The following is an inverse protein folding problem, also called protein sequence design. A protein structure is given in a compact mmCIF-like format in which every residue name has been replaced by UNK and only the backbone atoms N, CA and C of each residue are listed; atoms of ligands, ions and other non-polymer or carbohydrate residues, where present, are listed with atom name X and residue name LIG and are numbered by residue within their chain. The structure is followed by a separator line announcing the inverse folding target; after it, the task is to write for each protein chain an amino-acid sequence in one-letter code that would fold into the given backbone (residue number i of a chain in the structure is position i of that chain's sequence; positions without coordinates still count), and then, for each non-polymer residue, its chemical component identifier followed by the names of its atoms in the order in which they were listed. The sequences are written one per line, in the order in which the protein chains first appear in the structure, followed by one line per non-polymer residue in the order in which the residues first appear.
data_IF_943528695458
#
_entry.id   IF_943528695458
#
_cell.length_a   1.000
_cell.length_b   1.000
_cell.length_c   1.000
_cell.angle_alpha   90.00
_cell.angle_beta   90.00
_cell.angle_gamma   90.00
#
_symmetry.space_group_name_H-M   'P 1'
#
loop_
_entity.id
_entity.type
_entity.pdbx_description
1 polymer ?
#
# COMPACT_ATOMS: atom_id res chain seq x y z
N UNK A 1 -1.68 13.91 -22.32
CA UNK A 1 -1.11 14.89 -20.83
C UNK A 1 -2.07 16.21 -21.22
N UNK A 2 -2.33 16.59 -20.27
CA UNK A 2 -3.19 18.05 -19.84
C UNK A 2 -2.32 18.90 -20.17
N UNK A 3 -2.82 20.02 -21.32
CA UNK A 3 -2.14 21.26 -21.89
C UNK A 3 -1.39 21.83 -21.06
N UNK A 4 -1.17 21.74 -19.60
CA UNK A 4 -0.36 22.10 -18.43
C UNK A 4 0.26 21.26 -17.65
N UNK A 5 1.03 20.46 -17.83
CA UNK A 5 1.49 18.95 -17.22
C UNK A 5 2.57 19.03 -17.49
N UNK A 6 3.85 19.86 -16.91
CA UNK A 6 5.05 19.77 -17.19
C UNK A 6 5.91 18.77 -16.60
N UNK A 7 5.25 18.07 -15.69
CA UNK A 7 6.23 16.88 -14.94
C UNK A 7 5.34 15.77 -15.00
N UNK A 8 5.79 14.27 -15.34
CA UNK A 8 5.51 13.03 -15.36
C UNK A 8 5.10 12.47 -13.64
N UNK A 9 5.76 12.95 -12.93
CA UNK A 9 5.78 12.72 -11.52
C UNK A 9 6.33 13.24 -10.42
N UNK A 10 6.02 13.64 -9.89
CA UNK A 10 5.95 14.37 -8.51
C UNK A 10 6.53 13.77 -7.58
N UNK A 11 7.98 13.26 -6.66
CA UNK A 11 7.37 13.15 -5.22
C UNK A 11 7.20 13.83 -4.67
N UNK A 12 6.23 14.13 -3.54
CA UNK A 12 6.19 14.93 -2.65
C UNK A 12 6.24 14.08 -0.86
N UNK A 13 7.26 14.95 -0.66
CA UNK A 13 7.82 14.66 0.73
C UNK A 13 9.09 14.19 0.64
N UNK A 14 9.78 14.70 -0.79
CA UNK A 14 11.46 13.89 -1.16
C UNK A 14 12.43 14.23 0.12
N UNK A 15 12.19 15.06 1.25
CA UNK A 15 13.30 14.89 2.26
C UNK A 15 12.74 14.33 3.40
N UNK A 16 11.91 13.54 3.31
CA UNK A 16 11.09 12.55 4.26
C UNK A 16 12.46 10.82 4.24
N UNK A 17 12.37 10.30 5.05
CA UNK A 17 12.65 9.13 5.35
C UNK A 17 12.70 8.24 4.09
N UNK A 18 11.47 7.88 4.11
CA UNK A 18 11.07 6.92 2.51
C UNK A 18 11.17 7.67 1.14
N UNK A 19 10.59 9.35 1.21
CA UNK A 19 10.54 9.94 0.05
C UNK A 19 12.27 9.76 -0.60
N UNK A 20 13.33 9.84 0.59
CA UNK A 20 14.88 10.11 -0.47
C UNK A 20 14.58 8.48 -0.91
N UNK A 21 14.06 7.68 -0.05
CA UNK A 21 14.65 5.94 -0.83
C UNK A 21 13.65 6.17 -2.12
N UNK A 22 12.93 6.54 -2.11
CA UNK A 22 11.76 6.92 -3.52
C UNK A 22 12.91 7.87 -4.56
N UNK A 23 13.05 8.78 -4.22
CA UNK A 23 14.10 9.65 -5.16
C UNK A 23 15.03 8.88 -5.71
N UNK A 24 16.12 8.19 -4.27
CA UNK A 24 17.51 7.46 -5.25
C UNK A 24 16.80 5.90 -5.95
N UNK A 25 15.56 5.40 -5.78
CA UNK A 25 15.38 4.22 -6.95
C UNK A 25 14.95 4.97 -8.37
N UNK A 26 13.94 6.05 -8.12
CA UNK A 26 14.01 6.52 -9.59
C UNK A 26 14.94 7.28 -9.96
N UNK A 27 16.07 7.71 -9.42
CA UNK A 27 17.31 8.27 -10.04
C UNK A 27 18.24 7.58 -10.33
N UNK A 28 18.20 6.21 -10.15
CA UNK A 28 18.75 4.58 -10.29
C UNK A 28 18.11 4.30 -11.76
N UNK A 29 17.18 3.64 -11.54
CA UNK A 29 15.99 3.38 -12.21
C UNK A 29 15.81 3.49 -13.38
N UNK A 30 15.44 5.41 -13.54
CA UNK A 30 15.00 6.18 -14.45
C UNK A 30 16.03 7.28 -15.30
N UNK A 31 16.63 7.51 -13.96
CA UNK A 31 17.33 9.04 -14.17
C UNK A 31 17.23 10.15 -14.75
N UNK A 32 17.73 11.05 -15.70
CA UNK A 32 17.26 12.03 -15.79
C UNK A 32 17.16 11.72 -17.50
N UNK A 33 16.08 12.72 -18.20
CA UNK A 33 16.26 12.72 -19.39
C UNK A 33 15.49 10.99 -20.21
N UNK A 34 15.44 10.43 -19.14
CA UNK A 34 14.94 8.90 -19.80
C UNK A 34 12.87 9.17 -19.87
N UNK A 35 12.45 7.90 -19.33
CA UNK A 35 10.58 7.79 -20.05
C UNK A 35 10.21 8.03 -19.02
N UNK A 36 10.31 8.91 -18.14
CA UNK A 36 10.29 9.59 -16.60
C UNK A 36 10.74 10.99 -16.61
N UNK A 37 9.99 11.73 -16.88
CA UNK A 37 10.36 13.21 -16.12
C UNK A 37 9.74 13.41 -14.63
N UNK A 38 10.75 13.34 -13.90
CA UNK A 38 10.41 13.43 -12.06
C UNK A 38 11.00 14.42 -11.97
N UNK A 39 9.87 14.92 -10.60
CA UNK A 39 10.37 16.23 -9.40
C UNK A 39 10.63 15.82 -8.20
N UNK A 40 11.14 16.20 -7.51
CA UNK A 40 11.39 16.10 -5.76
C UNK A 40 10.55 17.65 -5.37
N UNK A 41 9.64 17.10 -4.78
CA UNK A 41 8.75 18.17 -3.59
C UNK A 41 8.91 17.95 -2.18
N UNK A 42 8.70 18.71 -1.52
CA UNK A 42 8.73 19.12 -0.32
C UNK A 42 8.52 20.71 0.42
N UNK A 43 8.86 21.35 1.51
CA UNK A 43 8.11 22.50 2.23
C UNK A 43 9.12 23.22 1.84
N UNK A 44 10.92 23.02 1.68
CA UNK A 44 11.64 23.24 2.33
C UNK A 44 12.80 23.28 0.80
N UNK A 45 13.22 24.45 0.21
CA UNK A 45 13.84 24.40 -1.16
C UNK A 45 15.16 23.80 -0.51
N UNK A 46 15.73 24.72 0.50
CA UNK A 46 17.53 24.29 0.84
C UNK A 46 17.49 22.64 1.17
N UNK A 47 16.38 22.54 1.93
CA UNK A 47 16.63 20.53 2.01
C UNK A 47 16.63 20.15 1.10
N UNK A 48 15.46 20.10 0.35
CA UNK A 48 15.38 19.56 -1.24
C UNK A 48 16.47 19.66 -1.96
N UNK A 49 17.55 21.09 -1.92
CA UNK A 49 18.75 20.92 -2.76
C UNK A 49 20.07 20.08 -2.12
N UNK A 50 19.78 20.28 -0.62
CA UNK A 50 20.74 19.30 0.18
C UNK A 50 20.35 17.67 -0.05
N UNK A 51 19.01 17.15 -0.10
CA UNK A 51 18.90 15.62 0.02
C UNK A 51 19.09 15.66 -1.79
N UNK A 52 18.76 16.58 -2.74
CA UNK A 52 19.64 15.80 -4.18
C UNK A 52 20.75 15.72 -4.57
N UNK A 53 21.42 16.69 -3.94
CA UNK A 53 23.13 16.53 -3.43
C UNK A 53 23.72 15.14 -2.85
N UNK A 54 22.88 14.82 -1.50
CA UNK A 54 23.47 14.11 -1.04
C UNK A 54 23.44 12.63 -1.71
N UNK A 55 22.41 12.31 -2.19
CA UNK A 55 21.65 11.40 -3.42
C UNK A 55 22.28 11.24 -4.47
N UNK A 56 23.33 11.93 -4.98
CA UNK A 56 23.86 12.39 -6.10
C UNK A 56 22.88 12.60 -7.32
N UNK A 57 21.46 12.93 -6.92
CA UNK A 57 20.73 13.04 -8.14
C UNK A 57 20.72 14.25 -8.94
N UNK A 58 20.85 14.48 -10.29
CA UNK A 58 21.11 14.97 -10.94
C UNK A 58 20.50 16.91 -11.08
N UNK A 59 21.17 17.55 -11.31
CA UNK A 59 20.48 19.28 -10.81
C UNK A 59 19.60 19.21 -11.88
N UNK A 60 19.42 18.67 -12.68
CA UNK A 60 18.22 19.14 -14.02
C UNK A 60 17.33 18.28 -13.52
N UNK A 61 17.05 17.79 -12.35
CA UNK A 61 15.74 17.25 -11.50
C UNK A 61 15.40 18.59 -11.25
N UNK A 62 13.70 18.72 -11.23
CA UNK A 62 13.38 19.62 -10.62
C UNK A 62 12.89 19.73 -9.33
N UNK A 63 13.56 20.46 -8.54
CA UNK A 63 12.93 20.95 -7.41
C UNK A 63 11.55 21.80 -6.58
N UNK A 64 10.20 21.34 -6.40
CA UNK A 64 8.98 22.34 -6.07
C UNK A 64 9.20 22.05 -4.73
N UNK A 65 8.46 23.59 -4.24
CA UNK A 65 8.06 23.95 -2.94
C UNK A 65 6.63 23.81 -2.99
N UNK A 66 6.43 22.85 -2.42
CA UNK A 66 5.31 22.67 -1.95
C UNK A 66 4.57 22.51 0.03
N UNK A 67 3.57 23.16 0.49
CA UNK A 67 3.39 22.69 1.81
C UNK A 67 2.37 22.26 2.09
N UNK A 68 1.90 20.96 2.61
CA UNK A 68 0.54 20.92 3.30
C UNK A 68 -0.11 21.62 4.14
N UNK A 69 0.28 22.52 5.04
CA UNK A 69 -0.57 23.90 5.65
C UNK A 69 -0.93 25.04 4.32
N UNK A 70 -0.36 24.39 3.56
CA UNK A 70 -0.72 25.91 2.44
C UNK A 70 -1.11 25.01 1.01
N UNK A 71 -2.86 25.12 1.34
CA UNK A 71 -3.69 24.65 0.30
C UNK A 71 -3.16 25.04 -1.59
N UNK A 72 -3.01 26.36 -1.78
CA UNK A 72 -2.63 27.23 -2.74
C UNK A 72 -1.54 26.50 -3.83
N UNK A 73 -0.26 26.00 -2.50
CA UNK A 73 1.34 25.58 -3.26
C UNK A 73 1.02 23.93 -3.14
N UNK A 74 0.38 23.39 -2.62
CA UNK A 74 -0.03 22.11 -2.98
C UNK A 74 -0.83 21.98 -4.35
N UNK A 75 -1.99 23.29 -4.55
CA UNK A 75 -2.53 23.04 -6.11
C UNK A 75 -1.33 23.11 -7.23
N UNK A 76 -0.80 24.60 -6.88
CA UNK A 76 0.23 24.77 -7.80
C UNK A 76 1.01 23.62 -8.37
N UNK A 77 1.54 22.60 -7.29
CA UNK A 77 2.42 21.68 -7.42
C UNK A 77 1.45 20.31 -8.76
N UNK A 78 0.12 20.63 -8.11
CA UNK A 78 -0.81 19.36 -8.45
C UNK A 78 -1.26 19.40 -10.14
N UNK A 79 -1.53 20.70 -10.29
CA UNK A 79 -1.57 21.29 -11.58
C UNK A 79 -0.45 21.12 -12.54
N UNK A 80 0.48 20.88 -12.14
CA UNK A 80 2.02 20.84 -13.11
C UNK A 80 2.31 19.15 -13.40
N UNK A 81 1.54 18.48 -12.35
CA UNK A 81 2.03 17.04 -12.10
C UNK A 81 1.33 16.32 -12.91
N UNK A 82 1.48 15.09 -13.45
CA UNK A 82 0.60 14.31 -14.08
C UNK A 82 0.22 13.15 -13.36
N UNK A 83 1.13 12.79 -12.11
CA UNK A 83 1.06 11.86 -11.40
C UNK A 83 1.82 12.71 -9.72
N UNK A 84 1.10 12.66 -8.83
CA UNK A 84 1.52 12.74 -7.48
C UNK A 84 2.06 11.60 -6.81
N UNK A 85 2.77 11.64 -6.40
CA UNK A 85 3.54 10.18 -5.67
C UNK A 85 3.73 10.86 -3.94
N UNK A 86 2.95 10.53 -2.98
CA UNK A 86 3.22 11.06 -1.45
C UNK A 86 3.78 10.30 -0.94
N UNK A 87 4.54 10.84 -0.08
CA UNK A 87 5.46 9.77 1.30
C UNK A 87 5.23 10.66 3.01
N UNK A 88 4.36 11.79 2.58
CA UNK A 88 3.32 12.70 3.89
C UNK A 88 2.69 12.04 4.68
N UNK A 89 3.29 11.45 5.65
CA UNK A 89 2.17 11.10 6.77
C UNK A 89 2.32 11.89 8.23
N UNK A 90 1.83 11.46 9.21
CA UNK A 90 0.28 10.88 8.96
C UNK A 90 -0.31 11.84 8.16
N UNK A 91 -1.63 10.75 7.45
CA UNK A 91 -2.73 11.05 6.67
C UNK A 91 -3.66 11.88 7.09
N UNK A 92 -3.87 11.58 7.75
CA UNK A 92 -4.97 12.15 8.71
C UNK A 92 -4.84 13.71 8.80
N UNK A 93 -3.81 13.88 9.32
CA UNK A 93 -3.33 15.33 9.62
C UNK A 93 -2.90 15.84 8.40
N UNK A 94 -2.05 15.43 7.34
CA UNK A 94 -1.37 15.90 5.94
C UNK A 94 -1.81 15.94 4.59
N UNK A 95 -2.64 14.60 4.51
CA UNK A 95 -3.18 14.22 3.32
C UNK A 95 -4.07 14.84 2.60
N UNK A 96 -5.49 15.24 3.68
CA UNK A 96 -6.85 15.15 2.83
C UNK A 96 -6.72 16.72 1.38
N UNK A 97 -6.34 17.93 1.91
CA UNK A 97 -6.25 18.75 1.13
C UNK A 97 -5.22 18.60 -0.15
N UNK A 98 -3.94 17.42 -0.06
CA UNK A 98 -3.79 16.97 -1.06
C UNK A 98 -4.41 15.82 -2.27
N UNK A 99 -5.01 15.42 -1.71
CA UNK A 99 -6.19 14.06 -2.09
C UNK A 99 -7.41 15.15 -2.75
N UNK A 100 -7.67 15.97 -2.35
CA UNK A 100 -9.13 17.06 -2.87
C UNK A 100 -8.39 17.81 -3.79
N UNK A 101 -7.12 18.51 -4.02
CA UNK A 101 -6.32 19.06 -5.06
C UNK A 101 -6.24 18.31 -6.16
N UNK A 102 -5.79 17.13 -5.84
CA UNK A 102 -5.84 15.76 -7.33
C UNK A 102 -7.43 15.20 -7.29
N UNK A 103 -7.87 15.41 -6.28
CA UNK A 103 -9.32 14.83 -7.04
C UNK A 103 -10.21 15.86 -7.92
N UNK A 104 -9.92 17.36 -7.63
CA UNK A 104 -10.52 17.90 -8.28
C UNK A 104 -9.98 18.42 -9.81
N UNK A 105 -8.48 18.44 -9.78
CA UNK A 105 -7.26 18.58 -10.78
C UNK A 105 -7.59 17.93 -11.82
N UNK A 106 -7.85 16.47 -11.43
CA UNK A 106 -7.97 15.11 -12.00
C UNK A 106 -6.21 14.64 -12.35
N UNK A 107 -5.19 15.00 -11.42
CA UNK A 107 -4.14 14.53 -11.19
C UNK A 107 -3.86 13.05 -10.41
N UNK A 108 -3.45 12.29 -11.07
CA UNK A 108 -2.85 11.38 -10.51
C UNK A 108 -2.40 11.00 -9.48
N UNK A 109 -3.01 10.34 -8.15
CA UNK A 109 -2.43 10.06 -6.66
C UNK A 109 -2.33 8.62 -6.26
N UNK A 110 -0.67 8.42 -5.86
CA UNK A 110 -0.38 7.27 -4.80
C UNK A 110 0.25 7.68 -3.62
N UNK A 111 -0.23 7.12 -2.80
CA UNK A 111 0.64 6.56 -1.17
C UNK A 111 0.85 5.73 -0.92
N UNK A 112 1.40 5.85 0.98
CA UNK A 112 1.13 4.46 1.39
C UNK A 112 0.80 4.86 2.26
N UNK A 113 -0.91 4.78 2.21
CA UNK A 113 -1.48 5.35 3.59
C UNK A 113 -1.65 3.74 4.23
N UNK A 114 -2.02 3.68 5.32
CA UNK A 114 -2.55 2.34 6.29
C UNK A 114 -3.00 2.87 7.09
N UNK A 115 -3.68 3.68 7.41
CA UNK A 115 -4.75 4.80 7.94
C UNK A 115 -6.36 4.38 7.17
N UNK A 116 -7.25 3.55 7.83
CA UNK A 116 -8.43 3.35 7.09
C UNK A 116 -9.56 4.27 7.48
N UNK A 117 -9.36 4.63 8.33
CA UNK A 117 -10.47 5.41 9.07
C UNK A 117 -10.24 7.11 8.27
N UNK A 118 -9.40 7.19 8.02
CA UNK A 118 -8.75 8.43 6.78
C UNK A 118 -9.03 8.05 5.46
N UNK A 119 -9.19 6.86 4.84
CA UNK A 119 -9.08 6.36 3.78
C UNK A 119 -10.79 6.29 3.67
N UNK A 120 -11.57 5.89 4.27
CA UNK A 120 -12.89 6.09 4.22
C UNK A 120 -13.53 7.29 4.20
N UNK A 121 -12.99 8.23 4.88
CA UNK A 121 -13.39 9.58 4.84
C UNK A 121 -12.97 10.40 3.32
N UNK A 122 -11.99 10.13 2.98
CA UNK A 122 -11.68 10.50 1.67
C UNK A 122 -12.40 9.74 0.80
N UNK A 123 -12.38 8.49 0.64
CA UNK A 123 -13.60 7.90 -0.64
C UNK A 123 -14.95 8.81 -0.43
N UNK A 124 -15.51 9.40 0.92
CA UNK A 124 -16.53 9.33 0.71
C UNK A 124 -16.66 11.06 0.28
N UNK A 125 -15.72 11.70 0.62
CA UNK A 125 -15.54 13.04 -0.06
C UNK A 125 -15.29 13.31 -1.08
N UNK A 126 -14.09 12.77 -1.45
CA UNK A 126 -13.49 12.58 -3.07
C UNK A 126 -13.96 11.88 -4.38
N UNK A 127 -14.59 10.81 -3.94
CA UNK A 127 -14.59 9.90 -4.75
C UNK A 127 -15.33 10.35 -5.99
N UNK A 128 -16.66 11.20 -5.78
CA UNK A 128 -17.07 11.84 -6.82
C UNK A 128 -16.77 12.39 -8.09
N UNK A 129 -15.84 13.68 -7.08
CA UNK A 129 -14.49 14.43 -7.86
C UNK A 129 -13.83 14.12 -8.52
N UNK A 130 -13.06 12.85 -8.42
CA UNK A 130 -12.14 11.90 -8.79
C UNK A 130 -12.79 11.36 -9.91
N UNK A 131 -14.19 10.86 -9.53
CA UNK A 131 -14.63 9.89 -10.71
C UNK A 131 -14.82 10.99 -12.25
N UNK A 132 -15.46 12.11 -11.76
CA UNK A 132 -16.25 13.34 -12.83
C UNK A 132 -14.60 14.01 -13.40
N UNK A 133 -13.19 14.02 -12.84
CA UNK A 133 -12.14 15.07 -13.29
C UNK A 133 -11.30 13.88 -14.35
N UNK A 134 -11.38 12.61 -13.81
CA UNK A 134 -10.82 11.31 -14.27
C UNK A 134 -9.38 11.52 -13.59
N UNK A 135 -9.51 11.87 -12.48
CA UNK A 135 -8.11 11.39 -11.37
C UNK A 135 -8.08 10.25 -11.15
N UNK A 136 -7.02 9.33 -10.72
CA UNK A 136 -6.97 8.29 -10.41
C UNK A 136 -6.31 7.86 -9.33
N UNK A 137 -6.87 8.06 -8.14
CA UNK A 137 -6.40 8.02 -7.05
C UNK A 137 -6.03 6.77 -6.10
N UNK A 138 -4.95 6.44 -6.17
CA UNK A 138 -5.04 5.17 -5.63
C UNK A 138 -3.96 4.85 -4.21
N UNK A 139 -4.88 4.74 -2.95
CA UNK A 139 -4.57 4.34 -1.59
C UNK A 139 -3.62 3.11 -1.57
N UNK A 140 -2.75 3.43 -0.46
CA UNK A 140 -1.76 1.59 0.57
C UNK A 140 -0.93 1.11 -0.76
N UNK A 141 -0.13 1.81 -1.66
CA UNK A 141 0.68 1.83 -2.87
C UNK A 141 2.12 1.01 -1.66
N UNK A 142 2.34 1.13 -0.92
CA UNK A 142 3.82 0.24 0.07
C UNK A 142 3.22 -1.42 -0.29
N UNK A 143 3.94 -2.01 1.13
CA UNK A 143 3.65 -2.85 1.79
C UNK A 143 2.37 -3.21 2.51
N UNK A 144 2.02 -2.54 2.91
CA UNK A 144 0.51 -2.35 2.86
C UNK A 144 -0.26 -1.70 1.79
N UNK A 145 -0.82 -2.10 0.94
CA UNK A 145 -1.29 -3.47 0.88
C UNK A 145 -1.03 -4.20 -0.10
N UNK A 146 0.41 -3.67 -1.52
CA UNK A 146 0.73 -4.08 -2.35
C UNK A 146 0.85 -6.14 -2.70
N UNK A 147 1.61 -6.22 -1.40
CA UNK A 147 1.94 -7.90 -1.81
C UNK A 147 0.64 -8.90 -1.36
N UNK A 148 0.14 -7.99 -0.28
CA UNK A 148 -1.51 -8.84 -0.19
C UNK A 148 -2.53 -8.72 -1.05
N UNK A 149 -3.13 -7.38 -1.68
CA UNK A 149 -4.33 -7.18 -2.72
C UNK A 149 -3.34 -7.98 -3.57
N UNK A 150 -2.06 -7.66 -4.34
CA UNK A 150 -1.78 -8.33 -5.89
C UNK A 150 -2.06 -9.50 -5.87
N UNK A 151 -1.55 -10.24 -4.69
CA UNK A 151 -1.06 -11.52 -4.01
C UNK A 151 -2.53 -12.59 -4.01
N UNK A 152 -3.73 -11.75 -3.93
CA UNK A 152 -5.07 -12.78 -3.97
C UNK A 152 -5.58 -12.36 -5.50
N UNK A 153 -5.41 -11.03 -5.94
CA UNK A 153 -5.72 -11.32 -7.26
C UNK A 153 -4.93 -11.75 -8.37
N UNK A 154 -3.77 -12.37 -7.97
CA UNK A 154 -2.78 -12.96 -8.70
C UNK A 154 -3.74 -14.67 -8.88
N UNK A 155 -3.50 -14.67 -7.12
CA UNK A 155 -4.71 -16.22 -7.55
C UNK A 155 -5.93 -16.62 -7.74
N UNK A 156 -6.81 -15.46 -7.84
CA UNK A 156 -8.27 -15.01 -8.16
C UNK A 156 -7.92 -15.23 -9.30
N UNK A 157 -6.92 -14.58 -10.34
CA UNK A 157 -6.79 -14.72 -11.63
C UNK A 157 -6.33 -16.37 -12.22
N UNK A 158 -5.64 -16.91 -11.95
CA UNK A 158 -4.96 -18.22 -11.65
C UNK A 158 -6.84 -19.47 -11.72
N UNK A 159 -7.29 -19.28 -10.83
CA UNK A 159 -8.25 -20.16 -10.16
C UNK A 159 -9.19 -19.76 -11.46
N UNK A 160 -9.73 -18.65 -11.73
CA UNK A 160 -10.62 -18.53 -13.05
C UNK A 160 -9.75 -19.23 -14.48
N UNK A 161 -8.79 -19.03 -14.64
CA UNK A 161 -7.57 -19.46 -15.53
C UNK A 161 -7.71 -20.89 -15.63
N UNK A 162 -7.92 -21.73 -14.52
CA UNK A 162 -7.46 -23.05 -14.45
C UNK A 162 -8.62 -24.33 -13.86
N UNK A 163 -9.71 -23.07 -13.07
CA UNK A 163 -10.72 -23.90 -12.70
C UNK A 163 -12.05 -23.44 -13.07
N UNK A 164 -11.53 -22.60 -13.64
CA UNK A 164 -12.95 -21.15 -14.43
C UNK A 164 -13.86 -20.71 -13.18
N UNK A 165 -13.70 -20.39 -12.36
CA UNK A 165 -14.34 -20.15 -11.15
C UNK A 165 -13.36 -19.34 -10.19
N UNK A 166 -13.86 -18.17 -9.17
CA UNK A 166 -13.11 -17.97 -8.12
C UNK A 166 -13.33 -18.57 -7.07
N UNK A 167 -11.90 -18.11 -6.05
CA UNK A 167 -11.87 -18.68 -4.63
C UNK A 167 -12.71 -18.03 -3.49
N UNK A 168 -14.01 -18.33 -3.14
CA UNK A 168 -14.31 -17.85 -2.25
C UNK A 168 -13.79 -17.79 -0.82
N UNK A 169 -13.02 -18.52 -0.97
CA UNK A 169 -12.40 -18.39 0.56
C UNK A 169 -10.58 -18.37 0.38
N UNK A 170 -10.35 -17.53 1.03
CA UNK A 170 -9.13 -16.96 0.64
C UNK A 170 -8.01 -16.71 2.22
N UNK A 171 -7.06 -17.53 2.25
CA UNK A 171 -5.95 -17.16 3.53
C UNK A 171 -4.96 -16.43 3.55
N UNK A 172 -4.54 -15.20 3.73
CA UNK A 172 -3.12 -15.11 3.35
C UNK A 172 -1.85 -14.70 4.64
N UNK A 173 -0.61 -15.68 4.38
CA UNK A 173 -0.58 -16.47 5.37
C UNK A 173 1.06 -15.68 5.42
N UNK A 174 1.76 -14.79 5.89
CA UNK A 174 2.88 -14.52 6.15
C UNK A 174 4.10 -15.84 6.86
N UNK A 175 4.67 -16.32 5.91
CA UNK A 175 5.42 -17.36 6.58
C UNK A 175 6.71 -17.06 6.91
N UNK A 176 7.42 -16.11 6.21
CA UNK A 176 8.36 -15.49 7.47
C UNK A 176 8.67 -13.75 6.82
N UNK A 177 9.34 -13.11 7.73
CA UNK A 177 9.48 -11.88 7.03
C UNK A 177 10.65 -10.75 8.34
N UNK A 178 11.63 -10.23 7.38
CA UNK A 178 12.40 -9.61 8.43
C UNK A 178 12.56 -8.06 7.46
N UNK A 179 12.03 -6.81 8.73
CA UNK A 179 12.37 -5.58 8.61
C UNK A 179 11.49 -4.81 10.26
N UNK A 180 11.66 -3.78 9.85
CA UNK A 180 11.16 -2.60 11.47
C UNK A 180 10.69 -1.83 10.78
N UNK A 181 9.85 -1.30 11.70
CA UNK A 181 8.78 0.05 11.57
C UNK A 181 9.74 1.53 11.68
N UNK A 182 9.66 2.60 10.91
CA UNK A 182 10.36 3.92 11.15
C UNK A 182 9.74 4.36 12.26
N UNK A 183 9.87 5.61 12.53
CA UNK A 183 9.19 6.67 13.15
C UNK A 183 7.97 6.86 12.49
N UNK A 184 7.57 7.29 11.48
CA UNK A 184 6.67 8.11 10.28
C UNK A 184 5.55 6.67 10.54
N UNK A 185 5.97 5.13 10.31
CA UNK A 185 4.58 4.48 10.52
C UNK A 185 4.19 4.46 12.20
N UNK A 186 5.01 4.47 13.02
CA UNK A 186 4.49 4.17 14.35
C UNK A 186 3.88 5.82 14.74
N UNK A 187 4.33 7.07 13.79
CA UNK A 187 3.22 8.17 14.31
C UNK A 187 2.10 8.36 13.54
N UNK A 188 2.07 6.86 12.41
CA UNK A 188 0.70 6.95 12.06
C UNK A 188 -0.40 6.06 12.52
N UNK A 189 0.15 5.42 13.09
CA UNK A 189 -0.23 4.06 14.14
C UNK A 189 -0.98 4.68 15.22
N UNK A 190 0.05 5.76 15.94
CA UNK A 190 -0.48 6.41 17.07
C UNK A 190 -1.47 7.27 16.86
N UNK A 191 -1.26 8.36 15.92
CA UNK A 191 -2.88 9.01 15.64
C UNK A 191 -3.86 8.04 15.20
N UNK A 192 -4.11 7.29 14.56
CA UNK A 192 -5.32 6.44 14.35
C UNK A 192 -5.63 6.11 15.53
N UNK A 193 -4.93 5.30 16.60
CA UNK A 193 -5.16 4.65 18.15
C UNK A 193 -5.66 5.97 18.60
N UNK A 194 -5.14 7.24 18.74
CA UNK A 194 -6.16 8.24 19.12
C UNK A 194 -7.31 8.89 18.58
N UNK A 195 -7.19 8.87 17.47
CA UNK A 195 -8.20 9.22 16.42
C UNK A 195 -9.61 8.50 16.95
N UNK A 196 -9.50 6.68 16.74
CA UNK A 196 -10.32 6.15 17.28
C UNK A 196 -10.90 6.35 18.88
N UNK A 197 -9.76 6.74 20.03
CA UNK A 197 -10.29 6.92 21.05
C UNK A 197 -11.10 7.51 21.36
N UNK A 198 -11.10 9.04 20.71
CA UNK A 198 -12.14 10.01 21.00
C UNK A 198 -12.99 9.82 20.14
N UNK A 199 -13.03 9.11 18.53
CA UNK A 199 -14.22 9.15 17.94
C UNK A 199 -14.60 8.05 17.92
N UNK A 200 -15.95 7.42 18.33
CA UNK A 200 -16.25 6.26 18.16
C UNK A 200 -16.57 5.22 16.68
N UNK A 201 -17.13 6.48 15.80
CA UNK A 201 -17.25 6.18 14.61
C UNK A 201 -15.92 5.49 14.09
N UNK A 202 -14.96 6.25 14.11
CA UNK A 202 -13.45 5.75 13.65
C UNK A 202 -13.23 4.47 14.42
N UNK A 203 -13.87 3.77 15.52
CA UNK A 203 -13.15 2.90 16.49
C UNK A 203 -13.70 1.68 15.11
N UNK A 204 -15.28 1.85 15.10
CA UNK A 204 -16.03 1.02 14.05
C UNK A 204 -15.63 0.54 12.81
N UNK A 205 -15.12 1.83 11.50
CA UNK A 205 -14.34 1.74 10.50
C UNK A 205 -12.97 1.17 10.72
N UNK A 206 -12.25 0.56 12.03
CA UNK A 206 -11.13 -0.04 12.09
C UNK A 206 -11.60 -1.70 12.15
N UNK A 207 -12.91 -1.61 12.95
CA UNK A 207 -13.58 -3.35 13.09
C UNK A 207 -14.58 -3.59 12.20
N UNK A 208 -14.39 -3.09 11.44
CA UNK A 208 -15.66 -3.23 9.99
C UNK A 208 -15.02 -3.44 9.13
N UNK A 209 -14.36 -5.18 8.36
CA UNK A 209 -13.69 -5.21 6.92
C UNK A 209 -14.33 -5.20 5.84
N UNK A 210 -15.41 -4.23 5.98
CA UNK A 210 -16.36 -3.55 4.70
C UNK A 210 -16.14 -2.43 4.81
N UNK A 211 -15.05 -1.76 5.34
CA UNK A 211 -15.67 -0.01 5.93
C UNK A 211 -15.10 0.69 4.64
N UNK A 212 -14.48 0.39 3.99
CA UNK A 212 -13.99 0.88 2.12
C UNK A 212 -14.76 0.60 1.19
N UNK A 213 -16.09 -0.15 1.37
CA UNK A 213 -16.98 -0.48 0.29
C UNK A 213 -18.05 0.10 0.65
N UNK A 214 -18.09 1.28 0.32
CA UNK A 214 -19.83 1.85 0.16
C UNK A 214 -20.90 1.28 -0.06
N UNK A 215 -21.67 1.46 0.51
CA UNK A 215 -23.28 0.05 0.04
C UNK A 215 -22.90 -1.09 0.00
N UNK A 216 -21.97 -1.37 0.31
CA UNK A 216 -22.21 -3.48 0.65
C UNK A 216 -21.55 -4.09 1.62
N UNK A 217 -22.00 -4.65 2.44
CA UNK A 217 -21.82 -5.52 3.47
C UNK A 217 -21.48 -6.85 3.35
N UNK A 218 -20.72 -7.55 2.64
CA UNK A 218 -20.50 -9.03 2.81
C UNK A 218 -20.24 -9.80 4.02
N UNK A 219 -20.12 -11.29 3.51
CA UNK A 219 -20.36 -12.57 4.72
C UNK A 219 -19.46 -11.88 5.89
N UNK A 220 -19.81 -12.61 7.31
CA UNK A 220 -19.10 -12.50 8.54
C UNK A 220 -17.51 -13.08 8.24
N UNK A 221 -16.66 -12.54 8.11
CA UNK A 221 -15.57 -12.63 8.12
C UNK A 221 -14.36 -12.89 9.53
N UNK A 222 -13.18 -13.82 9.51
CA UNK A 222 -13.15 -14.45 10.14
C UNK A 222 -12.12 -13.52 11.06
N UNK A 223 -11.96 -13.80 12.08
CA UNK A 223 -11.40 -12.44 13.03
C UNK A 223 -9.95 -12.51 13.22
N UNK A 224 -9.67 -13.25 12.32
CA UNK A 224 -7.80 -13.35 13.08
C UNK A 224 -6.91 -12.62 14.09
N UNK A 225 -7.60 -12.75 14.96
CA UNK A 225 -7.28 -11.57 16.27
C UNK A 225 -6.93 -12.71 17.45
N UNK A 226 -6.80 -13.75 17.28
CA UNK A 226 -6.39 -15.12 18.34
C UNK A 226 -5.45 -16.32 17.60
N UNK A 227 -4.56 -16.60 18.65
CA UNK A 227 -3.62 -17.68 17.48
C UNK A 227 -4.76 -19.00 17.59
N UNK A 228 -4.21 -19.65 16.23
CA UNK A 228 -5.05 -20.78 15.32
C UNK A 228 -4.08 -22.24 14.89
N UNK A 229 -4.57 -22.87 15.38
CA UNK A 229 -3.56 -23.89 14.53
C UNK A 229 -4.34 -24.71 13.57
N UNK A 230 -3.60 -24.60 12.01
CA UNK A 230 -3.63 -25.03 11.14
C UNK A 230 -3.33 -26.20 10.49
N UNK A 231 -4.38 -26.91 10.40
CA UNK A 231 -4.01 -28.32 10.60
C UNK A 231 -3.52 -28.65 8.99
N UNK A 232 -4.10 -28.15 7.81
CA UNK A 232 -3.88 -28.19 6.53
C UNK A 232 -2.22 -27.78 6.12
N UNK A 233 -2.01 -26.91 6.91
CA UNK A 233 -0.45 -26.00 7.44
C UNK A 233 0.77 -26.46 7.68
N UNK A 234 0.04 -27.45 8.91
CA UNK A 234 1.06 -28.24 9.59
C UNK A 234 1.43 -27.36 10.99
N UNK A 235 0.85 -25.71 11.41
CA UNK A 235 1.47 -24.77 11.75
C UNK A 235 0.30 -24.26 12.74
N UNK A 236 0.58 -23.18 13.43
CA UNK A 236 0.02 -22.32 14.06
C UNK A 236 0.39 -21.22 13.46
N UNK A 237 -0.64 -20.39 13.46
CA UNK A 237 -0.73 -18.50 13.09
C UNK A 237 -1.23 -17.51 14.40
N UNK A 238 -0.73 -16.41 13.97
CA UNK A 238 -1.00 -15.33 15.21
C UNK A 238 -1.59 -14.22 14.28
N UNK A 239 -2.08 -13.26 15.18
CA UNK A 239 -2.46 -11.87 14.72
C UNK A 239 -1.21 -11.33 13.90
N UNK A 240 -1.53 -10.87 12.43
CA UNK A 240 -0.77 -9.91 11.97
C UNK A 240 -0.85 -8.52 11.96
N UNK A 241 -0.71 -7.68 12.31
CA UNK A 241 -0.66 -6.24 12.55
C UNK A 241 -1.33 -5.53 11.10
N UNK A 242 -0.50 -5.46 10.48
CA UNK A 242 -1.18 -5.20 9.03
C UNK A 242 -2.35 -5.52 8.46
N UNK A 243 -3.26 -6.84 8.88
CA UNK A 243 -4.32 -6.90 8.67
C UNK A 243 -5.76 -6.20 8.37
N UNK A 244 -5.28 -5.58 9.04
CA UNK A 244 -6.28 -4.49 9.64
C UNK A 244 -6.76 -3.34 8.19
N UNK A 245 -5.40 -3.23 7.44
CA UNK A 245 -5.94 -2.26 6.83
C UNK A 245 -5.66 -3.48 5.03
N UNK A 246 -5.15 -4.29 5.36
CA UNK A 246 -4.60 -5.12 4.34
C UNK A 246 -5.92 -5.79 3.89
N UNK A 247 -6.72 -6.48 4.85
CA UNK A 247 -8.30 -6.73 4.39
C UNK A 247 -9.11 -6.21 4.35
N UNK A 248 -8.93 -4.51 4.57
CA UNK A 248 -10.13 -3.65 4.00
C UNK A 248 -9.99 -3.37 2.71
N UNK A 249 -8.41 -3.20 2.11
CA UNK A 249 -8.24 -3.15 0.63
C UNK A 249 -8.66 -4.57 -0.08
N UNK A 250 -8.61 -5.94 0.69
CA UNK A 250 -8.79 -6.56 -0.34
C UNK A 250 -10.24 -6.87 -0.95
N UNK A 251 -11.11 -6.46 0.14
CA UNK A 251 -12.58 -6.57 0.32
C UNK A 251 -13.24 -5.11 -0.66
N UNK A 252 -12.15 -3.78 -0.76
CA UNK A 252 -12.60 -2.76 -1.51
C UNK A 252 -12.13 -2.86 -2.94
N UNK A 253 -10.93 -4.11 -2.94
CA UNK A 253 -10.50 -4.22 -4.38
C UNK A 253 -11.69 -5.46 -4.84
N UNK A 254 -12.18 -6.16 -4.28
CA UNK A 254 -13.33 -7.11 -4.58
C UNK A 254 -14.72 -6.43 -5.43
N UNK A 255 -14.51 -5.69 -4.40
CA UNK A 255 -15.91 -4.36 -5.11
C UNK A 255 -15.86 -3.56 -6.06
N UNK A 256 -14.62 -2.71 -5.81
CA UNK A 256 -14.29 -1.99 -7.66
C UNK A 256 -14.33 -3.05 -8.42
N UNK A 257 -14.02 -4.36 -8.71
CA UNK A 257 -13.65 -5.46 -9.65
C UNK A 257 -15.00 -5.82 -9.61
N UNK A 258 -15.84 -5.15 -9.42
CA UNK A 258 -17.30 -5.87 -9.40
C UNK A 258 -17.66 -7.05 -8.95
N UNK A 259 -17.25 -7.13 -7.70
CA UNK A 259 -17.05 -8.49 -7.09
C UNK A 259 -16.97 -9.88 -7.85
N UNK A 260 -15.45 -9.45 -8.33
CA UNK A 260 -14.97 -10.68 -9.03
C UNK A 260 -14.85 -11.74 -8.77
N UNK A 261 -14.03 -11.76 -6.95
CA UNK A 261 -13.65 -12.99 -6.27
C UNK A 261 -15.40 -13.25 -5.78
N UNK A 262 -16.17 -12.88 -5.71
CA UNK A 262 -17.76 -13.96 -5.33
C UNK A 262 -18.29 -12.49 -3.99
N UNK A 263 -19.44 -12.42 -4.08
CA UNK A 263 -20.41 -11.58 -3.21
C UNK A 263 -20.02 -12.23 -1.79
N UNK A 264 -19.74 -13.36 -1.70
CA UNK A 264 -19.82 -15.31 -0.59
C UNK A 264 -17.91 -14.42 -0.18
N UNK A 265 -16.86 -13.78 -0.86
CA UNK A 265 -15.74 -13.97 -0.50
C UNK A 265 -15.37 -13.45 0.87
N UNK A 266 -14.75 -14.35 1.43
CA UNK A 266 -13.77 -14.17 2.34
C UNK A 266 -12.65 -14.63 3.01
N UNK A 267 -11.72 -13.47 4.11
CA UNK A 267 -10.23 -13.45 3.76
C UNK A 267 -9.79 -13.07 4.86
N UNK A 268 -9.01 -13.79 5.06
CA UNK A 268 -8.06 -12.83 6.61
C UNK A 268 -6.85 -13.32 6.46
N UNK A 269 -6.14 -12.72 7.27
CA UNK A 269 -4.45 -12.58 7.00
C UNK A 269 -3.89 -12.82 8.39
N UNK A 270 -2.97 -13.40 8.49
CA UNK A 270 -2.16 -14.03 9.81
C UNK A 270 -0.71 -14.82 9.46
N UNK A 271 0.34 -14.34 10.51
CA UNK A 271 1.06 -15.12 10.39
C UNK A 271 1.78 -15.89 11.31
N UNK A 272 2.21 -17.49 10.13
CA UNK A 272 2.48 -18.57 10.94
C UNK A 272 3.76 -18.38 11.53
N UNK A 273 4.19 -19.36 12.93
CA UNK A 273 4.87 -19.41 13.64
C UNK A 273 5.26 -20.52 14.08
N UNK A 274 4.84 -21.41 13.48
CA UNK A 274 5.64 -23.19 13.02
C UNK A 274 4.58 -24.14 13.58
N UNK A 275 5.16 -25.44 13.49
CA UNK A 275 4.71 -26.54 14.54
C UNK A 275 4.88 -26.73 15.81
N UNK A 276 3.70 -27.72 16.10
CA UNK A 276 4.00 -27.98 17.68
C UNK A 276 3.76 -26.92 18.82
N UNK A 277 4.36 -27.33 19.93
CA UNK A 277 3.87 -26.45 21.14
C UNK A 277 5.07 -25.34 20.96
N UNK A 278 6.35 -25.24 20.42
CA UNK A 278 7.28 -24.22 20.33
C UNK A 278 6.56 -22.70 19.19
N UNK A 279 5.33 -23.38 17.89
CA UNK A 279 4.57 -23.06 17.41
C UNK A 279 3.43 -22.30 18.04
N UNK A 280 2.52 -22.82 18.98
CA UNK A 280 2.10 -22.34 19.97
C UNK A 280 2.17 -21.36 20.81
N UNK A 281 3.40 -21.60 21.85
CA UNK A 281 4.44 -20.03 22.07
C UNK A 281 4.54 -19.35 21.51
N UNK A 282 4.92 -19.60 20.35
CA UNK A 282 5.72 -18.18 19.65
C UNK A 282 4.33 -17.41 19.36
N UNK A 283 2.89 -18.13 18.57
CA UNK A 283 1.76 -17.48 18.24
C UNK A 283 1.23 -16.61 19.20
N UNK A 284 1.50 -16.73 20.61
CA UNK A 284 1.06 -16.31 21.94
C UNK A 284 1.96 -15.47 22.05
N UNK A 285 2.88 -15.21 21.65
CA UNK A 285 4.47 -14.33 22.36
C UNK A 285 3.77 -13.10 21.14
N UNK A 286 3.56 -13.12 19.78
CA UNK A 286 3.19 -12.24 18.69
C UNK A 286 1.94 -11.91 18.90
N UNK A 287 1.03 -12.50 19.44
CA UNK A 287 -0.42 -12.38 20.04
C UNK A 287 -0.35 -10.80 20.99
N UNK A 288 0.73 -11.32 21.87
CA UNK A 288 0.99 -10.22 22.96
C UNK A 288 1.93 -9.19 22.84
N UNK A 289 2.61 -9.14 21.75
CA UNK A 289 3.26 -8.28 21.30
C UNK A 289 3.09 -6.59 21.32
N UNK A 290 3.66 -5.92 22.04
CA UNK A 290 3.15 -4.51 21.91
C UNK A 290 4.55 -3.48 21.42
N UNK A 291 5.49 -3.99 20.82
CA UNK A 291 6.59 -3.69 20.67
C UNK A 291 6.35 -2.38 19.51
N UNK A 292 5.18 -2.29 18.85
CA UNK A 292 4.75 -1.20 17.87
C UNK A 292 4.52 -0.09 18.22
N UNK A 293 3.79 -0.29 19.52
CA UNK A 293 2.72 1.00 20.70
C UNK A 293 4.09 1.62 21.31
N UNK A 294 5.27 1.06 21.59
CA UNK A 294 6.31 1.14 22.70
C UNK A 294 7.67 2.14 21.97
N UNK A 295 7.59 1.84 20.79
CA UNK A 295 8.80 2.42 19.70
C UNK A 295 9.21 3.83 20.28
N UNK A 296 10.28 3.76 20.71
CA UNK A 296 11.40 5.24 20.69
C UNK A 296 11.27 5.64 19.48
N UNK A 297 11.44 5.47 18.14
CA UNK A 297 11.84 6.18 17.00
C UNK A 297 10.75 6.96 16.62
N UNK A 298 11.77 8.05 15.72
CA UNK A 298 11.19 9.74 15.78
C UNK A 298 11.08 9.41 14.34
N UNK A 299 10.03 10.65 14.00
CA UNK A 299 9.60 11.00 12.32
C UNK A 299 10.93 10.88 11.96
N UNK A 300 11.03 10.63 10.81
CA UNK A 300 12.74 10.89 10.32
C UNK A 300 13.61 9.73 10.03
N UNK A 301 13.54 8.96 11.04
CA UNK A 301 14.11 7.74 11.61
C UNK A 301 13.90 6.39 11.08
N UNK A 302 14.59 5.43 10.32
CA UNK A 302 14.13 4.26 9.81
C UNK A 302 15.11 3.76 10.07
N UNK A 303 15.09 1.67 9.29
CA UNK A 303 16.30 1.04 9.27
C UNK A 303 17.34 1.69 8.43
N UNK A 304 18.38 1.09 8.87
CA UNK A 304 19.80 1.16 8.09
C UNK A 304 19.48 0.94 6.89
N UNK A 305 21.00 1.12 5.91
CA UNK A 305 20.90 0.54 4.79
C UNK A 305 20.94 -1.31 5.06
N UNK A 306 22.03 -1.62 5.64
CA UNK A 306 22.01 -2.63 5.89
C UNK A 306 20.85 -3.66 6.46
N UNK A 307 19.90 -3.08 7.44
CA UNK A 307 18.98 -4.11 7.41
C UNK A 307 17.89 -3.63 6.47
N UNK A 308 17.50 -2.49 5.51
CA UNK A 308 16.72 -2.68 4.24
C UNK A 308 17.59 -3.98 3.29
N UNK A 309 18.58 -3.71 2.96
CA UNK A 309 19.11 -4.88 2.46
C UNK A 309 19.34 -6.39 2.45
N UNK A 310 19.04 -6.48 3.48
CA UNK A 310 19.38 -7.74 4.49
C UNK A 310 17.86 -8.25 4.80
N UNK A 311 16.64 -7.59 4.28
CA UNK A 311 15.29 -7.33 4.73
C UNK A 311 14.21 -8.92 3.74
N UNK A 312 13.37 -9.07 4.23
CA UNK A 312 12.91 -9.70 2.62
C UNK A 312 11.02 -10.37 3.20
N UNK A 313 10.56 -10.85 2.62
CA UNK A 313 9.35 -11.14 3.21
C UNK A 313 9.09 -12.78 2.45
N UNK A 314 8.14 -13.17 2.89
CA UNK A 314 6.98 -14.26 1.93
C UNK A 314 5.78 -14.75 2.32
N UNK A 315 4.88 -14.26 1.68
CA UNK A 315 3.78 -14.82 1.88
C UNK A 315 2.84 -15.70 1.27
N UNK A 316 2.18 -16.30 1.69
CA UNK A 316 1.72 -17.40 1.37
C UNK A 316 0.13 -17.13 1.25
N UNK A 317 -0.94 -17.13 -0.04
CA UNK A 317 -2.15 -17.65 -0.03
C UNK A 317 -2.57 -18.88 -0.35
N UNK A 318 -3.73 -19.02 0.17
CA UNK A 318 -4.53 -20.14 -0.01
C UNK A 318 -5.68 -20.07 -0.10
N UNK A 319 -6.21 -20.47 -1.61
CA UNK A 319 -7.45 -20.16 -2.38
C UNK A 319 -8.21 -21.65 -1.97
N UNK A 320 -9.66 -21.58 -1.42
CA UNK A 320 -10.73 -22.74 -1.31
C UNK A 320 -11.84 -22.75 -1.81
N UNK A 321 -12.53 -23.48 -2.72
CA UNK A 321 -13.95 -23.83 -2.94
C UNK A 321 -14.36 -24.53 -1.90
N UNK A 322 -15.80 -24.35 -2.34
CA UNK A 322 -16.79 -24.96 -1.61
C UNK A 322 -17.05 -26.45 -2.19
N UNK A 323 -16.44 -26.55 -3.32
CA UNK A 323 -16.09 -27.75 -4.15
C UNK A 323 -14.86 -28.91 -3.83
N UNK A 324 -14.28 -28.25 -3.13
CA UNK A 324 -13.07 -28.64 -2.62
C UNK A 324 -11.72 -28.62 -3.15
N UNK A 325 -11.74 -27.56 -4.24
CA UNK A 325 -10.82 -27.00 -5.26
C UNK A 325 -9.70 -26.51 -3.89
N UNK A 326 -8.94 -26.34 -4.42
CA UNK A 326 -7.74 -25.78 -3.63
C UNK A 326 -6.30 -25.07 -4.77
N UNK A 327 -6.08 -24.11 -4.59
CA UNK A 327 -5.05 -23.39 -4.75
C UNK A 327 -3.96 -22.85 -3.97
N UNK A 328 -2.79 -22.39 -4.21
CA UNK A 328 -1.62 -21.53 -3.29
C UNK A 328 -1.06 -20.98 -4.12
N UNK A 329 -0.80 -19.52 -3.64
CA UNK A 329 0.21 -18.74 -4.54
C UNK A 329 1.03 -18.32 -3.12
N UNK A 330 2.72 -17.24 -3.87
CA UNK A 330 2.85 -17.12 -3.19
C UNK A 330 3.18 -15.08 -3.44
N UNK A 331 3.66 -14.66 -2.69
CA UNK A 331 4.04 -13.27 -3.02
C UNK A 331 5.74 -13.21 -2.13
N UNK A 332 6.57 -12.86 -2.68
CA UNK A 332 7.85 -12.94 -1.84
C UNK A 332 8.68 -11.81 -2.81
N UNK A 333 9.15 -10.90 -1.48
CA UNK A 333 10.24 -9.70 -1.55
C UNK A 333 11.50 -10.19 -1.43
N UNK A 334 12.56 -9.22 -1.75
CA UNK A 334 13.88 -9.44 -1.46
C UNK A 334 15.17 -8.49 -0.94
N UNK A 335 13.96 -7.68 -0.41
CA UNK A 335 14.37 -6.24 0.38
C UNK A 335 13.19 -6.13 1.56
N UNK A 336 13.74 -5.50 2.85
CA UNK A 336 12.87 -5.37 3.93
C UNK A 336 11.50 -4.33 3.66
N UNK A 337 10.42 -5.05 3.99
CA UNK A 337 9.04 -4.75 3.71
C UNK A 337 8.27 -3.49 3.77
N UNK A 338 8.79 -2.92 4.85
CA UNK A 338 8.85 -1.52 4.89
C UNK A 338 9.20 -0.16 4.43
N UNK A 339 10.59 -0.34 3.89
CA UNK A 339 11.04 0.93 2.81
C UNK A 339 11.83 0.43 1.97
N UNK A 340 12.92 -1.23 1.76
CA UNK A 340 13.45 -1.02 0.55
C UNK A 340 12.63 -1.55 -0.22
N UNK A 341 11.85 -2.69 -0.10
CA UNK A 341 10.58 -2.83 -0.97
C UNK A 341 9.64 -2.03 -1.39
N UNK A 342 9.20 -0.91 -0.56
CA UNK A 342 7.94 -0.44 -0.47
C UNK A 342 7.91 1.23 -1.62
N UNK A 343 9.83 1.38 -0.82
CA UNK A 343 10.08 2.29 -1.75
C UNK A 343 9.75 2.04 -3.29
N UNK A 344 10.51 0.90 -3.75
CA UNK A 344 10.44 0.77 -5.42
C UNK A 344 8.55 0.42 -5.38
N UNK A 345 7.89 -0.31 -4.55
CA UNK A 345 6.53 -1.10 -4.84
C UNK A 345 5.89 0.53 -5.45
N UNK A 346 5.74 2.05 -4.42
CA UNK A 346 4.89 3.10 -5.17
C UNK A 346 5.82 4.22 -6.02
N UNK A 347 6.94 3.73 -6.39
CA UNK A 347 7.45 4.40 -7.16
C UNK A 347 7.13 3.62 -8.73
N UNK A 348 6.77 2.25 -8.58
CA UNK A 348 6.49 1.49 -9.74
C UNK A 348 4.79 1.45 -9.97
N UNK A 349 3.99 2.09 -8.94
CA UNK A 349 2.70 2.06 -9.04
C UNK A 349 2.95 3.64 -9.54
N UNK A 350 3.41 4.41 -9.61
CA UNK A 350 3.48 5.88 -10.08
C UNK A 350 3.61 5.45 -11.19
N UNK A 351 4.56 4.89 -11.66
CA UNK A 351 5.03 5.03 -13.47
C UNK A 351 3.84 3.60 -13.68
N UNK A 352 3.65 3.34 -13.13
CA UNK A 352 2.34 2.14 -13.85
C UNK A 352 0.68 2.77 -14.18
N UNK A 353 0.53 3.72 -13.34
CA UNK A 353 -0.52 4.62 -13.70
C UNK A 353 -0.07 5.37 -15.22
N UNK A 354 1.27 6.32 -14.99
CA UNK A 354 1.65 7.38 -15.91
C UNK A 354 1.55 6.31 -17.57
N UNK A 355 1.92 5.26 -17.32
CA UNK A 355 2.18 4.39 -18.79
C UNK A 355 0.97 3.58 -19.00
N UNK A 356 0.11 3.55 -18.04
CA UNK A 356 -1.08 2.74 -18.53
C UNK A 356 -2.66 3.97 -18.30
N UNK A 357 -2.62 4.99 -19.21
CA UNK A 357 -3.72 5.75 -18.86
C UNK A 357 -4.96 5.06 -19.03
N UNK A 358 -5.37 4.46 -19.34
CA UNK A 358 -6.67 3.33 -19.66
C UNK A 358 -6.86 1.49 -18.76
N UNK A 359 -5.98 1.75 -17.68
CA UNK A 359 -6.13 0.66 -16.79
C UNK A 359 -7.41 0.91 -16.24
N UNK A 360 -7.86 2.20 -15.72
CA UNK A 360 -8.22 2.58 -14.73
C UNK A 360 -9.30 4.21 -14.81
N UNK A 361 -10.80 4.38 -14.57
CA UNK A 361 -11.22 5.51 -14.99
C UNK A 361 -10.70 6.18 -13.83
N UNK A 362 -11.39 7.62 -13.60
CA UNK A 362 -11.14 8.41 -12.48
C UNK A 362 -11.74 7.47 -11.47
N UNK A 363 -11.57 8.20 -10.09
CA UNK A 363 -12.13 7.21 -8.65
C UNK A 363 -10.96 7.31 -8.12
N UNK A 364 -11.72 6.61 -6.64
CA UNK A 364 -10.64 5.92 -5.73
C UNK A 364 -10.55 4.77 -5.68
N UNK A 365 -9.29 4.38 -5.65
CA UNK A 365 -8.98 2.85 -5.98
C UNK A 365 -8.34 1.60 -5.01
N UNK A 366 -8.02 0.82 -4.58
CA UNK A 366 -6.77 0.04 -4.68
C UNK A 366 -5.64 -0.43 -5.72
N UNK A 367 -5.06 -0.95 -5.27
CA UNK A 367 -3.47 -1.17 -6.60
C UNK A 367 -3.86 -2.57 -7.02
N UNK A 368 -4.95 -3.46 -6.63
CA UNK A 368 -5.31 -4.49 -7.35
C UNK A 368 -6.22 -4.08 -8.59
N UNK A 369 -7.28 -3.45 -7.57
CA UNK A 369 -8.50 -2.83 -9.14
C UNK A 369 -8.05 -1.56 -9.76
N UNK A 370 -7.02 -1.25 -9.71
CA UNK A 370 -6.29 0.23 -10.64
C UNK A 370 -5.67 -0.44 -11.38
N UNK A 371 -4.37 -1.20 -11.13
CA UNK A 371 -3.37 -1.65 -11.75
C UNK A 371 -2.88 -3.01 -12.61
N UNK A 372 -3.77 -4.07 -11.54
CA UNK A 372 -3.57 -5.14 -12.12
C UNK A 372 -2.44 -6.21 -12.64
N UNK A 373 -2.71 -6.59 -13.67
CA UNK A 373 -1.98 -7.44 -14.14
C UNK A 373 -0.56 -6.98 -14.45
N UNK A 374 -0.40 -5.88 -15.12
CA UNK A 374 0.27 -4.79 -15.74
C UNK A 374 1.43 -4.26 -14.31
N UNK A 375 0.76 -4.00 -13.05
CA UNK A 375 1.46 -3.95 -11.93
C UNK A 375 2.30 -5.06 -11.20
N UNK A 376 2.31 -6.26 -11.27
CA UNK A 376 2.45 -7.51 -10.88
C UNK A 376 3.73 -7.74 -11.78
N UNK A 377 3.36 -7.29 -13.32
CA UNK A 377 4.58 -7.53 -14.44
C UNK A 377 5.94 -6.29 -13.99
N UNK A 378 5.76 -5.20 -13.54
CA UNK A 378 6.81 -4.08 -13.25
C UNK A 378 7.67 -4.69 -11.94
N UNK A 379 6.23 -5.15 -10.94
CA UNK A 379 6.86 -5.54 -9.46
C UNK A 379 8.13 -6.39 -9.66
N UNK A 380 7.43 -7.45 -11.00
CA UNK A 380 8.85 -8.63 -10.89
C UNK A 380 9.95 -8.57 -11.97
N UNK A 381 10.10 -7.54 -12.79
CA UNK A 381 11.06 -7.18 -13.64
C UNK A 381 11.65 -5.67 -12.31
N UNK A 382 11.33 -4.94 -12.10
CA UNK A 382 12.40 -3.21 -11.14
C UNK A 382 11.90 -4.12 -10.20
N UNK A 383 10.93 -4.17 -9.14
CA UNK A 383 10.86 -4.28 -7.54
C UNK A 383 11.48 -5.18 -6.72
N UNK A 384 12.06 -6.46 -7.29
CA UNK A 384 12.56 -7.88 -7.23
C UNK A 384 11.25 -8.58 -6.17
N UNK A 385 10.18 -8.26 -6.51
CA UNK A 385 9.61 -9.26 -5.80
C UNK A 385 8.83 -10.70 -6.80
N UNK A 386 8.34 -11.47 -6.53
CA UNK A 386 7.87 -12.81 -7.23
C UNK A 386 6.60 -12.79 -6.50
N UNK A 387 5.97 -13.74 -8.20
CA UNK A 387 4.20 -13.75 -7.53
C UNK A 387 4.67 -15.58 -8.40
N UNK A 388 4.03 -16.22 -7.19
CA UNK A 388 4.13 -17.62 -8.32
C UNK A 388 3.12 -18.70 -7.73
N UNK A 389 2.73 -19.80 -8.34
CA UNK A 389 1.51 -20.70 -7.96
C UNK A 389 2.86 -21.65 -7.45
N UNK A 390 2.03 -22.43 -6.18
CA UNK A 390 2.68 -23.32 -4.92
C UNK A 390 2.29 -24.76 -5.78
N UNK A 391 2.52 -25.80 -6.00
CA UNK A 391 2.43 -27.03 -5.85
C UNK A 391 1.34 -27.15 -4.93
#
# INVERSE_FOLDING_TARGET
MRDNQEIDLVVYGATGYTGRLVCDYLNRQYGVGGDVNWAMAGRSEDKLVSVRDELGVDAAVPLVVADADRADSLREMVTRAAVVLTTVGPYQLYGSDLVAACAEAGTDYVDLCGEPGWMHEMIAAHGDAAARSGARIVFSCGFDSIPFDLGVHYLQQAARKKLGHALPRVRGRVRSMKGTFSGGTLASFKATMAAAAERPELAQVLMDPFALTPGFSGPEQPPGTKPVHEEDLGSWSAPFVMATINTKNIHRSNFLLSHAYGEDFTYDEMMLTGPGEAGEEMAKAVAADKSMAESPRKPGEGPSAEERESGYYDVLFVGTSAQGDMLKASVKGDRDPGYGSTSKMIAESAVCLLQNPSLAGGGIWTPAAALGEPMIERLQRNAGLTFQLEA
#
